data_IF_902538662223
#
_entry.id   IF_902538662223
#
_cell.length_a   1.000
_cell.length_b   1.000
_cell.length_c   1.000
_cell.angle_alpha   90.00
_cell.angle_beta   90.00
_cell.angle_gamma   90.00
#
_symmetry.space_group_name_H-M   'P 1'
#
loop_
_entity.id
_entity.type
_entity.pdbx_description
1 polymer ?
#
# COMPACT_ATOMS: atom_id res chain seq x y z
N UNK A 1 -6.10 2.50 26.27
CA UNK A 1 -6.43 1.82 25.16
C UNK A 1 -6.80 3.48 24.27
N UNK A 2 -5.48 3.73 23.51
CA UNK A 2 -5.63 5.06 22.42
C UNK A 2 -6.80 4.22 21.07
N UNK A 3 -7.77 4.82 21.04
CA UNK A 3 -8.75 4.95 19.70
C UNK A 3 -7.69 5.36 18.58
N UNK A 4 -7.87 4.10 17.64
CA UNK A 4 -6.99 3.95 16.25
C UNK A 4 -6.81 5.42 15.27
N UNK A 5 -7.91 5.98 15.70
CA UNK A 5 -8.19 7.61 14.90
C UNK A 5 -7.27 8.39 15.15
N UNK A 6 -7.12 8.97 16.63
CA UNK A 6 -6.81 9.32 17.18
C UNK A 6 -5.05 9.12 16.63
N UNK A 7 -4.77 7.70 16.68
CA UNK A 7 -3.19 7.46 16.15
C UNK A 7 -2.95 7.99 14.85
N UNK A 8 -4.03 7.54 13.83
CA UNK A 8 -4.20 7.88 12.78
C UNK A 8 -4.13 9.88 12.16
N UNK A 9 -4.82 10.04 13.32
CA UNK A 9 -4.54 11.96 12.90
C UNK A 9 -3.24 12.18 14.01
N UNK A 10 -2.16 11.74 14.78
CA UNK A 10 -1.24 11.57 15.03
C UNK A 10 -0.04 11.65 13.94
N UNK A 11 -0.36 10.45 13.47
CA UNK A 11 0.11 9.61 12.11
C UNK A 11 0.55 10.87 11.10
N UNK A 12 -0.84 11.32 10.75
CA UNK A 12 -0.78 11.92 9.76
C UNK A 12 0.11 13.52 9.75
N UNK A 13 -0.35 13.97 11.23
CA UNK A 13 0.31 15.42 11.59
C UNK A 13 2.28 15.13 11.70
N UNK A 14 2.20 13.91 12.41
CA UNK A 14 4.04 13.59 12.26
C UNK A 14 4.50 13.76 10.57
N UNK A 15 4.15 13.05 9.59
CA UNK A 15 4.06 12.88 8.21
C UNK A 15 4.38 14.61 7.91
N UNK A 16 3.54 15.47 7.89
CA UNK A 16 3.17 16.82 7.16
C UNK A 16 4.25 17.57 8.21
N UNK A 17 4.68 17.13 9.37
CA UNK A 17 5.66 17.72 10.09
C UNK A 17 6.98 17.57 9.69
N UNK A 18 7.30 16.47 8.67
CA UNK A 18 8.29 15.69 8.29
C UNK A 18 8.99 14.94 9.71
N UNK A 19 8.63 14.47 10.83
CA UNK A 19 8.91 13.77 11.70
C UNK A 19 8.88 12.36 11.69
N UNK A 20 9.92 11.61 10.27
CA UNK A 20 9.62 10.32 10.07
C UNK A 20 9.51 9.36 10.91
N UNK A 21 10.44 9.46 12.01
CA UNK A 21 10.54 8.41 13.13
C UNK A 21 9.64 8.10 13.95
N UNK A 22 8.57 9.06 14.37
CA UNK A 22 8.03 9.59 15.22
C UNK A 22 6.42 8.68 14.08
N UNK A 23 5.92 9.10 13.07
CA UNK A 23 5.39 9.01 12.04
C UNK A 23 5.27 7.06 11.62
N UNK A 24 6.81 6.43 11.66
CA UNK A 24 6.98 5.08 11.88
C UNK A 24 5.93 4.62 12.72
N UNK A 25 6.99 4.87 13.94
CA UNK A 25 6.31 4.56 15.89
C UNK A 25 5.03 4.36 15.48
N UNK A 26 4.45 5.74 15.42
CA UNK A 26 2.83 6.03 15.51
C UNK A 26 2.08 4.27 14.34
N UNK A 27 2.79 4.06 13.31
CA UNK A 27 2.62 3.31 12.43
C UNK A 27 2.53 1.95 12.91
N UNK A 28 3.43 1.60 13.80
CA UNK A 28 3.75 0.52 14.30
C UNK A 28 2.85 0.37 15.71
N UNK A 29 2.04 1.25 16.43
CA UNK A 29 1.00 1.28 17.29
C UNK A 29 0.13 1.18 17.00
N UNK A 30 -0.64 1.86 15.78
CA UNK A 30 -1.46 1.89 14.96
C UNK A 30 -1.94 -0.02 14.33
N UNK A 31 -0.43 -0.55 13.89
CA UNK A 31 -0.91 -1.92 13.95
C UNK A 31 -0.65 -2.75 14.95
N UNK A 32 0.07 -2.75 15.95
CA UNK A 32 -0.02 -2.98 17.27
C UNK A 32 -1.73 -3.33 17.92
N UNK A 33 -2.53 -2.34 17.30
CA UNK A 33 -3.64 -2.38 18.09
C UNK A 33 -5.05 -2.67 17.10
N UNK A 34 -4.31 -2.80 15.74
CA UNK A 34 -5.90 -3.14 15.17
C UNK A 34 -4.70 -3.79 13.67
N UNK A 35 -4.12 -5.15 13.92
CA UNK A 35 -2.87 -5.60 13.11
C UNK A 35 -4.03 -6.05 11.94
N UNK A 36 -5.13 -6.23 11.77
CA UNK A 36 -6.20 -6.91 10.51
C UNK A 36 -6.83 -5.83 10.06
N UNK A 37 -6.97 -4.46 10.62
CA UNK A 37 -7.76 -2.83 9.89
C UNK A 37 -8.06 -2.85 8.51
N UNK A 38 -8.27 -2.67 7.70
CA UNK A 38 -8.13 -2.55 6.33
C UNK A 38 -6.72 -0.92 5.88
N UNK A 39 -7.50 0.01 7.43
CA UNK A 39 -6.64 0.88 6.97
C UNK A 39 -5.15 0.66 7.63
N UNK A 40 -4.75 -0.12 8.94
CA UNK A 40 -3.43 -0.04 9.48
C UNK A 40 -2.67 -1.12 8.49
N UNK A 41 -3.34 -2.07 7.44
CA UNK A 41 -2.67 -2.33 6.84
C UNK A 41 -2.10 -1.56 5.53
N UNK A 42 -3.09 -0.69 5.07
CA UNK A 42 -3.41 -0.13 3.69
C UNK A 42 -1.98 1.13 3.75
N UNK A 43 -1.93 1.52 5.63
CA UNK A 43 -0.92 2.51 5.74
C UNK A 43 0.47 1.94 6.04
N UNK A 44 0.58 1.01 6.13
CA UNK A 44 2.44 0.11 6.42
C UNK A 44 2.26 -0.19 4.84
N UNK A 45 1.43 -0.49 4.02
CA UNK A 45 1.90 -0.66 2.06
C UNK A 45 2.60 0.28 1.57
N UNK A 46 1.79 1.28 2.05
CA UNK A 46 2.18 2.67 1.20
C UNK A 46 4.01 3.34 1.90
N UNK A 47 3.61 3.07 3.46
CA UNK A 47 5.17 3.39 4.22
C UNK A 47 6.17 2.66 3.41
N UNK A 48 5.79 0.92 3.30
CA UNK A 48 6.91 0.05 2.47
C UNK A 48 7.37 0.42 1.13
N UNK A 49 6.04 0.87 0.54
CA UNK A 49 6.35 1.44 -0.97
C UNK A 49 7.29 2.73 -1.21
N UNK A 50 6.84 3.32 -0.14
CA UNK A 50 7.41 4.93 -0.29
C UNK A 50 9.06 4.57 -0.02
N UNK A 51 9.65 3.48 0.75
CA UNK A 51 11.01 3.69 1.03
C UNK A 51 11.63 2.88 0.06
N UNK A 52 10.83 2.24 -0.76
CA UNK A 52 11.15 1.23 -1.73
C UNK A 52 11.05 -0.77 -1.24
N UNK A 53 10.59 -0.68 -0.06
CA UNK A 53 10.88 -1.58 0.65
C UNK A 53 9.55 -2.36 -0.19
N UNK A 54 9.88 -3.37 -1.55
CA UNK A 54 8.81 -3.66 -2.37
C UNK A 54 8.46 -4.90 -1.86
N UNK A 55 9.48 -5.62 -1.15
CA UNK A 55 9.49 -7.46 -0.51
C UNK A 55 8.39 -7.79 0.50
N UNK A 56 8.20 -6.27 1.28
CA UNK A 56 8.33 -5.90 2.65
C UNK A 56 6.28 -5.80 2.06
N UNK A 57 6.13 -5.13 1.22
CA UNK A 57 4.77 -4.13 0.46
C UNK A 57 3.84 -5.86 0.12
N UNK A 58 4.79 -6.37 -0.70
CA UNK A 58 4.02 -7.57 -1.30
C UNK A 58 4.05 -8.46 -0.27
N UNK A 59 4.60 -9.02 0.73
CA UNK A 59 4.50 -9.75 2.02
C UNK A 59 3.16 -9.66 2.68
N UNK A 60 2.92 -7.81 3.09
CA UNK A 60 2.03 -7.76 3.57
C UNK A 60 0.75 -7.59 2.93
N UNK A 61 0.72 -7.26 1.34
CA UNK A 61 -0.60 -7.27 0.79
C UNK A 61 -1.21 -8.75 0.52
N UNK A 62 -0.08 -9.82 0.43
CA UNK A 62 -0.39 -11.25 -0.01
C UNK A 62 -0.90 -11.67 1.24
N UNK A 63 -0.35 -11.50 2.53
CA UNK A 63 -0.64 -11.88 3.87
C UNK A 63 -1.88 -11.77 4.39
N UNK A 64 -2.67 -10.83 3.96
CA UNK A 64 -3.91 -10.93 4.66
C UNK A 64 -5.40 -11.18 4.11
N UNK A 65 -5.97 -12.39 4.60
CA UNK A 65 -6.66 -13.56 4.53
C UNK A 65 -7.71 -12.42 3.34
N UNK A 66 -8.06 -13.43 2.37
CA UNK A 66 -8.71 -12.84 1.07
C UNK A 66 -7.74 -11.78 0.42
N UNK A 67 -7.60 -11.63 -0.56
CA UNK A 67 -6.51 -10.78 -1.13
C UNK A 67 -7.22 -9.28 -1.24
N UNK A 68 -6.57 -8.90 0.12
CA UNK A 68 -7.68 -7.02 0.53
C UNK A 68 -6.85 -5.85 -0.81
N UNK A 69 -6.13 -6.04 -0.99
CA UNK A 69 -4.90 -4.89 -1.71
C UNK A 69 -5.21 -5.39 -3.29
N UNK A 70 -5.34 -5.93 -3.75
CA UNK A 70 -4.74 -6.61 -5.28
C UNK A 70 -4.30 -5.09 -6.16
N UNK A 71 -4.27 -4.33 -5.56
CA UNK A 71 -4.13 -2.74 -6.36
C UNK A 71 -2.41 -2.47 -6.20
N UNK A 72 -2.65 -2.96 -4.74
CA UNK A 72 -1.32 -2.47 -3.79
C UNK A 72 -0.12 -3.96 -4.29
N UNK A 73 -0.73 -4.79 -4.37
CA UNK A 73 0.13 -5.98 -4.89
C UNK A 73 0.33 -5.89 -6.34
N UNK A 74 -0.23 -5.17 -7.67
CA UNK A 74 0.49 -4.74 -8.45
C UNK A 74 1.33 -4.19 -8.34
N UNK A 75 1.05 -2.62 -7.93
CA UNK A 75 2.04 -2.02 -7.64
C UNK A 75 3.86 -2.04 -7.00
N UNK A 76 3.63 -3.22 -6.15
CA UNK A 76 4.75 -3.68 -5.49
C UNK A 76 5.27 -4.69 -6.70
N UNK A 77 4.62 -5.96 -7.34
CA UNK A 77 5.25 -6.60 -7.90
C UNK A 77 6.07 -5.40 -9.19
N UNK A 78 5.29 -4.10 -9.55
CA UNK A 78 5.94 -3.20 -11.06
C UNK A 78 7.07 -3.14 -10.81
N UNK A 79 7.40 -2.98 -9.36
CA UNK A 79 8.56 -2.29 -8.65
C UNK A 79 9.99 -3.30 -8.63
N UNK A 80 9.11 -4.70 -8.17
CA UNK A 80 10.02 -5.61 -8.30
C UNK A 80 10.71 -6.44 -9.48
N UNK A 81 9.80 -5.74 -10.85
CA UNK A 81 9.49 -5.81 -11.90
C UNK A 81 9.54 -7.14 -12.53
N UNK A 82 8.46 -8.04 -11.68
CA UNK A 82 7.54 -9.47 -11.64
C UNK A 82 6.45 -9.23 -12.41
N UNK A 83 6.26 -9.96 -13.80
CA UNK A 83 5.97 -9.78 -14.50
C UNK A 83 4.34 -10.42 -14.39
N UNK A 84 3.76 -10.54 -13.33
CA UNK A 84 2.55 -10.76 -13.01
C UNK A 84 1.72 -9.66 -12.60
N UNK A 85 2.69 -8.56 -11.76
CA UNK A 85 1.51 -7.12 -12.13
C UNK A 85 1.18 -6.79 -13.45
N UNK A 86 1.17 -7.03 -14.07
CA UNK A 86 0.36 -6.70 -15.77
C UNK A 86 -0.58 -7.14 -15.75
N UNK A 87 -0.90 -8.84 -15.29
CA UNK A 87 -2.48 -9.20 -15.21
C UNK A 87 -3.29 -8.54 -14.39
N UNK A 88 -2.63 -8.37 -13.01
CA UNK A 88 -3.35 -7.81 -11.96
C UNK A 88 -3.70 -6.74 -12.38
N UNK A 89 -2.90 -5.27 -13.10
CA UNK A 89 -3.43 -4.46 -13.02
C UNK A 89 -4.51 -4.50 -14.50
N UNK A 90 -4.03 -5.47 -15.63
CA UNK A 90 -5.41 -5.39 -16.30
C UNK A 90 -6.37 -5.76 -15.90
N UNK A 91 -6.62 -6.64 -14.71
CA UNK A 91 -8.21 -6.99 -14.17
C UNK A 91 -8.50 -6.27 -13.18
N UNK A 92 -7.57 -5.08 -12.72
CA UNK A 92 -8.15 -4.02 -12.44
C UNK A 92 -8.35 -2.43 -12.96
N UNK A 93 -7.80 -2.41 -14.22
CA UNK A 93 -8.12 -1.37 -15.05
C UNK A 93 -9.69 -0.77 -14.76
N UNK A 94 -10.85 -1.18 -14.87
CA UNK A 94 -12.20 -1.16 -14.99
C UNK A 94 -12.67 -1.38 -13.19
N UNK A 95 -11.75 -1.52 -12.19
CA UNK A 95 -12.38 -1.86 -11.13
C UNK A 95 -13.51 -0.32 -10.75
N UNK A 96 -14.54 -0.91 -9.71
CA UNK A 96 -15.63 -0.09 -9.35
C UNK A 96 -14.96 1.02 -8.70
N UNK A 97 -13.80 0.93 -7.99
CA UNK A 97 -13.20 2.58 -7.58
C UNK A 97 -12.87 2.96 -8.92
N UNK A 98 -12.60 4.65 -8.58
CA UNK A 98 -12.47 5.35 -9.78
C UNK A 98 -11.15 5.49 -9.82
N UNK A 99 -10.45 5.30 -8.56
CA UNK A 99 -8.95 6.06 -8.37
C UNK A 99 -8.10 4.17 -8.54
N UNK A 100 -8.64 3.53 -8.22
CA UNK A 100 -7.89 2.42 -8.49
C UNK A 100 -7.84 1.92 -9.81
N UNK A 101 -8.77 2.16 -10.62
CA UNK A 101 -9.32 2.04 -12.19
C UNK A 101 -8.12 3.00 -12.80
N UNK A 102 -7.65 4.33 -12.39
CA UNK A 102 -7.01 5.50 -12.82
C UNK A 102 -5.57 4.90 -12.32
N UNK A 103 -4.96 4.50 -10.76
CA UNK A 103 -3.45 4.20 -11.12
C UNK A 103 -3.34 3.19 -12.23
N UNK A 104 -4.11 2.01 -12.36
CA UNK A 104 -3.75 0.56 -12.90
C UNK A 104 -3.27 0.82 -14.19
N UNK A 105 -4.74 1.98 -14.87
CA UNK A 105 -4.40 2.44 -16.55
C UNK A 105 -3.15 2.72 -16.58
N UNK A 106 -2.62 4.22 -15.93
CA UNK A 106 -1.36 5.00 -16.12
C UNK A 106 -0.23 3.57 -15.14
N UNK A 107 -0.15 2.89 -14.12
CA UNK A 107 0.52 1.68 -14.47
C UNK A 107 1.04 1.08 -15.75
N UNK A 108 -0.21 0.69 -16.57
CA UNK A 108 0.20 -0.22 -17.97
C UNK A 108 0.35 0.94 -18.65
N UNK A 109 0.51 1.80 -18.71
CA UNK A 109 0.57 2.77 -19.40
C UNK A 109 2.02 3.40 -19.63
N UNK A 110 2.75 3.48 -18.01
CA UNK A 110 4.13 3.79 -18.06
C UNK A 110 5.17 2.71 -18.01
N UNK A 111 4.78 1.36 -18.24
CA UNK A 111 5.57 0.44 -18.22
C UNK A 111 5.89 0.62 -19.81
N UNK A 112 7.44 0.23 -19.64
CA UNK A 112 8.37 -0.13 -20.59
C UNK A 112 7.37 -1.12 -21.87
N UNK A 113 7.28 -1.31 -22.78
CA UNK A 113 6.55 -1.69 -24.15
C UNK A 113 7.74 -2.83 -24.30
N UNK A 114 7.48 -3.79 -23.75
CA UNK A 114 8.49 -5.13 -23.37
C UNK A 114 9.90 -4.70 -23.59
N UNK A 115 10.59 -5.42 -22.61
CA UNK A 115 11.97 -6.16 -22.71
C UNK A 115 11.83 -7.48 -23.16
#
# INVERSE_FOLDING_TARGET
MTDPSTIHDAWQAARQQGREAEAEALLQQLHAEAPASRESLTLRLCACIERGDYLDALHLASSAEGERFPELKALALYFLDDPLWRGIAQGLADDANPHVAMAMRKLLEEAPAGA
#
